data_IF_180486046331
#
_entry.id   IF_180486046331
#
_cell.length_a   1.000
_cell.length_b   1.000
_cell.length_c   1.000
_cell.angle_alpha   90.00
_cell.angle_beta   90.00
_cell.angle_gamma   90.00
#
_symmetry.space_group_name_H-M   'P 1'
#
loop_
_entity.id
_entity.type
_entity.pdbx_description
1 polymer ?
#
# COMPACT_ATOMS: atom_id res chain seq x y z
N UNK A 1 14.99 -4.67 7.64
CA UNK A 1 15.36 -2.91 7.07
C UNK A 1 16.74 -3.03 6.77
N UNK A 2 17.36 -2.40 5.83
CA UNK A 2 18.70 -2.17 5.72
C UNK A 2 19.29 -1.59 7.06
N UNK A 3 20.84 -1.25 7.07
CA UNK A 3 21.54 -0.47 7.81
C UNK A 3 21.35 1.45 6.84
N UNK A 4 21.26 1.28 5.63
CA UNK A 4 21.12 2.47 4.78
C UNK A 4 20.06 3.06 5.31
N UNK A 5 18.72 2.20 5.12
CA UNK A 5 17.61 2.79 5.52
C UNK A 5 17.16 3.22 6.99
N UNK A 6 17.69 2.57 7.75
CA UNK A 6 17.87 2.69 9.32
C UNK A 6 18.65 4.21 9.48
N UNK A 7 19.42 4.63 8.90
CA UNK A 7 20.42 5.95 8.57
C UNK A 7 19.94 7.14 8.26
N UNK A 8 18.87 6.71 7.28
CA UNK A 8 18.18 7.45 6.71
C UNK A 8 16.56 7.81 7.79
N UNK A 9 16.05 7.11 8.98
CA UNK A 9 15.08 7.41 9.19
C UNK A 9 13.67 7.16 8.55
N UNK A 10 13.99 5.70 7.55
CA UNK A 10 13.19 5.30 6.58
C UNK A 10 11.83 4.70 7.63
N UNK A 11 12.34 3.97 8.52
CA UNK A 11 11.51 3.28 9.78
C UNK A 11 10.50 4.12 10.38
N UNK A 12 11.07 5.20 10.86
CA UNK A 12 9.82 6.62 11.65
C UNK A 12 9.37 6.80 10.23
N UNK A 13 9.40 7.07 9.12
CA UNK A 13 8.94 8.02 8.26
C UNK A 13 7.93 6.81 7.43
N UNK A 14 8.07 6.06 7.59
CA UNK A 14 6.65 4.49 6.75
C UNK A 14 6.08 4.66 8.38
N UNK A 15 6.48 4.49 9.54
CA UNK A 15 5.13 4.80 10.56
C UNK A 15 4.51 5.68 10.83
N UNK A 16 5.26 6.41 10.51
CA UNK A 16 4.10 7.98 10.49
C UNK A 16 3.56 8.30 9.13
N UNK A 17 4.01 7.47 8.25
CA UNK A 17 2.60 7.64 7.18
C UNK A 17 1.85 6.19 7.65
N UNK A 18 1.81 5.47 8.64
CA UNK A 18 1.08 4.33 8.44
C UNK A 18 0.79 3.07 7.55
N UNK A 19 2.39 3.05 6.98
CA UNK A 19 2.40 1.81 6.28
C UNK A 19 2.74 0.40 6.63
N UNK A 20 2.55 -0.31 6.97
CA UNK A 20 2.22 -1.19 7.10
C UNK A 20 3.29 -2.88 6.00
N UNK A 21 3.34 -3.50 6.53
CA UNK A 21 3.99 -4.98 6.19
C UNK A 21 3.17 -5.33 4.92
N UNK A 22 2.03 -5.41 4.57
CA UNK A 22 1.17 -5.23 3.54
C UNK A 22 0.11 -4.61 3.94
N UNK A 23 -0.03 -3.58 2.58
CA UNK A 23 -1.20 -2.51 2.70
C UNK A 23 -2.22 -3.04 1.45
N UNK A 24 -3.40 -2.53 1.85
CA UNK A 24 -4.29 -3.07 0.83
C UNK A 24 -4.41 -1.47 -0.57
N UNK A 25 -4.09 -2.41 -1.39
CA UNK A 25 -4.07 -1.01 -2.71
C UNK A 25 -5.57 -0.39 -3.58
N UNK A 26 -6.32 -0.48 -2.32
CA UNK A 26 -7.75 -0.15 -3.20
C UNK A 26 -8.60 0.68 -2.10
N UNK A 27 -9.10 1.74 -2.42
CA UNK A 27 -9.85 2.45 -1.21
C UNK A 27 -11.02 3.36 -1.45
N UNK A 28 -11.90 3.60 -1.17
CA UNK A 28 -13.15 4.38 -1.40
C UNK A 28 -13.15 5.44 -0.56
N UNK A 29 -11.82 5.74 0.10
CA UNK A 29 -12.00 7.05 0.91
C UNK A 29 -11.73 7.31 2.09
N UNK A 30 -12.82 5.87 2.71
CA UNK A 30 -13.02 6.09 4.03
C UNK A 30 -13.02 4.62 4.56
N UNK A 31 -12.88 3.81 3.51
CA UNK A 31 -12.66 1.95 3.93
C UNK A 31 -11.17 1.62 2.85
N UNK A 32 -10.32 1.09 3.63
CA UNK A 32 -9.01 0.30 2.51
C UNK A 32 -9.51 -0.72 2.31
N UNK A 33 -9.62 -1.63 1.63
CA UNK A 33 -9.48 -3.01 0.27
C UNK A 33 -9.04 -3.53 -0.48
N UNK A 34 -8.37 -4.73 -0.39
CA UNK A 34 -8.22 -5.17 -1.90
C UNK A 34 -8.31 -6.85 -1.73
N UNK A 35 -8.29 -7.20 -3.16
CA UNK A 35 -8.73 -8.75 -3.34
C UNK A 35 -7.54 -9.54 -4.24
N UNK A 36 -6.47 -8.65 -4.88
CA UNK A 36 -5.76 -9.15 -5.55
C UNK A 36 -4.45 -9.88 -5.59
N UNK A 37 -3.62 -9.66 -6.23
CA UNK A 37 -2.28 -10.50 -5.97
C UNK A 37 -1.22 -9.41 -5.11
N UNK A 38 0.03 -9.86 -4.72
CA UNK A 38 0.34 -8.97 -3.95
C UNK A 38 1.56 -8.58 -4.82
N UNK A 39 2.37 -7.23 -4.85
CA UNK A 39 3.21 -6.76 -5.08
C UNK A 39 4.29 -6.13 -3.99
N UNK A 40 5.53 -6.55 -4.27
CA UNK A 40 6.86 -6.26 -3.54
C UNK A 40 7.33 -4.90 -3.66
N UNK A 41 7.41 -4.01 -2.80
CA UNK A 41 8.02 -2.96 -3.20
C UNK A 41 9.78 -2.88 -3.06
N UNK A 42 10.75 -2.63 -3.85
CA UNK A 42 11.79 -3.39 -3.32
C UNK A 42 12.90 -1.37 -3.07
N UNK A 43 13.38 -0.87 -2.59
CA UNK A 43 14.55 0.13 -2.64
C UNK A 43 15.12 -0.06 -3.56
N UNK A 44 15.20 1.09 -3.92
CA UNK A 44 16.62 0.80 -5.52
C UNK A 44 17.91 1.43 -5.15
N UNK A 45 18.02 1.27 -3.45
CA UNK A 45 19.22 1.96 -3.29
C UNK A 45 19.97 1.00 -2.84
N UNK A 46 19.54 -0.18 -2.51
CA UNK A 46 20.05 -1.37 -1.41
C UNK A 46 19.02 -2.43 -2.21
N UNK A 47 18.07 -2.58 -2.82
CA UNK A 47 17.55 -3.98 -2.68
C UNK A 47 16.38 -4.59 -1.33
N UNK A 48 16.96 -3.62 -0.74
CA UNK A 48 15.81 -4.03 0.78
C UNK A 48 14.06 -4.02 0.49
N UNK A 49 13.73 -5.17 1.12
CA UNK A 49 12.38 -5.03 0.89
C UNK A 49 11.69 -3.97 1.48
N UNK A 50 10.69 -3.15 1.37
CA UNK A 50 10.33 -2.12 1.80
C UNK A 50 9.29 -2.35 2.50
N UNK A 51 8.09 -2.51 1.81
CA UNK A 51 6.58 -3.12 1.78
C UNK A 51 5.62 -3.73 1.05
N UNK A 52 4.85 -4.41 1.02
CA UNK A 52 4.00 -5.12 0.16
C UNK A 52 2.47 -4.36 -0.04
N UNK A 53 1.89 -4.39 -1.08
CA UNK A 53 0.79 -3.79 -1.69
C UNK A 53 -0.29 -5.44 -1.91
N UNK A 54 -1.66 -4.93 -1.85
CA UNK A 54 -2.35 -5.93 -2.58
C UNK A 54 -2.85 -5.41 -3.63
N UNK A 55 -3.12 -5.76 -4.80
CA UNK A 55 -3.53 -5.20 -5.51
C UNK A 55 -5.27 -5.17 -5.84
N UNK A 56 -5.82 -4.32 -6.96
CA UNK A 56 -6.57 -3.87 -6.96
C UNK A 56 -7.40 -5.32 -8.32
N UNK A 57 -8.47 -5.74 -7.89
CA UNK A 57 -9.48 -7.15 -8.66
C UNK A 57 -10.38 -6.04 -9.28
N UNK A 58 -10.69 -6.70 -10.37
CA UNK A 58 -12.08 -6.11 -11.54
C UNK A 58 -13.37 -5.66 -10.36
N UNK A 59 -13.16 -7.09 -9.52
CA UNK A 59 -14.25 -6.90 -8.69
C UNK A 59 -14.03 -5.08 -7.38
N UNK A 60 -12.97 -5.40 -7.20
CA UNK A 60 -12.64 -4.32 -6.26
C UNK A 60 -12.99 -2.86 -6.70
N UNK A 61 -11.82 -2.76 -8.20
CA UNK A 61 -12.91 -1.85 -9.21
C UNK A 61 -13.63 -1.63 -9.08
N UNK A 62 -14.91 -2.54 -9.73
CA UNK A 62 -16.58 -1.99 -9.67
C UNK A 62 -17.03 -1.92 -8.23
N UNK A 63 -16.65 -2.49 -6.87
CA UNK A 63 -17.24 -1.89 -5.43
C UNK A 63 -17.00 -0.43 -5.18
N UNK A 64 -15.28 0.04 -6.03
CA UNK A 64 -14.90 1.44 -5.71
C UNK A 64 -15.87 2.58 -6.86
N UNK A 65 -16.02 2.01 -7.84
CA UNK A 65 -16.82 3.19 -9.05
C UNK A 65 -18.55 2.80 -8.18
N UNK A 66 -19.07 2.20 -7.86
CA UNK A 66 -20.55 2.12 -7.27
C UNK A 66 -20.08 2.80 -5.56
N UNK A 67 -19.71 2.76 -5.34
CA UNK A 67 -19.33 3.81 -4.11
C UNK A 67 -18.98 4.85 -4.02
N UNK A 68 -18.40 5.21 -5.08
CA UNK A 68 -18.02 6.58 -5.62
C UNK A 68 -18.96 7.19 -6.56
N UNK A 69 -20.08 6.51 -7.37
CA UNK A 69 -21.05 7.38 -7.78
C UNK A 69 -22.16 7.20 -7.16
N UNK A 70 -22.78 6.50 -5.70
CA UNK A 70 -23.66 6.72 -5.01
C UNK A 70 -22.80 7.90 -3.87
N UNK A 71 -21.86 8.49 -4.08
CA UNK A 71 -21.34 9.35 -3.18
C UNK A 71 -21.85 11.12 -3.73
N UNK A 72 -21.99 10.81 -5.03
CA UNK A 72 -21.72 12.16 -5.84
C UNK A 72 -23.79 12.02 -6.24
#
# INVERSE_FOLDING_TARGET
MSKIAADFGIHDALKALGIKEVNDGTSTGSDYFSSGDIISSYSPVDGSLIAKVKTTTKEDYEKVMSSATTAF
#
